data_IF_717009695765
#
_entry.id   IF_717009695765
#
_cell.length_a   1.000
_cell.length_b   1.000
_cell.length_c   1.000
_cell.angle_alpha   90.00
_cell.angle_beta   90.00
_cell.angle_gamma   90.00
#
_symmetry.space_group_name_H-M   'P 1'
#
loop_
_entity.id
_entity.type
_entity.pdbx_description
1 polymer ?
#
# COMPACT_ATOMS: atom_id res chain seq x y z
N UNK A 1 2.01 18.13 -0.11
CA UNK A 1 0.47 17.01 -0.29
C UNK A 1 -0.45 18.15 0.35
N UNK A 2 -1.73 17.58 0.06
CA UNK A 2 -2.75 18.44 0.16
C UNK A 2 -3.02 18.75 1.96
N UNK A 3 -2.78 17.88 2.77
CA UNK A 3 -2.71 17.87 4.05
C UNK A 3 -1.77 19.06 4.92
N UNK A 4 -0.76 19.32 4.02
CA UNK A 4 -0.01 20.40 4.32
C UNK A 4 -0.18 21.72 4.09
N UNK A 5 -1.55 21.41 3.32
CA UNK A 5 -2.02 23.27 3.14
C UNK A 5 -2.84 23.79 4.15
N UNK A 6 -2.80 24.67 4.79
CA UNK A 6 -3.46 25.14 5.68
C UNK A 6 -5.06 25.32 5.49
N UNK A 7 -5.22 25.73 3.72
CA UNK A 7 -6.48 26.39 3.59
C UNK A 7 -7.38 24.96 3.50
N UNK A 8 -6.64 23.76 3.33
CA UNK A 8 -7.57 22.89 3.02
C UNK A 8 -8.35 22.13 3.82
N UNK A 9 -9.87 22.05 3.46
CA UNK A 9 -10.41 21.32 5.09
C UNK A 9 -10.22 20.04 4.98
N UNK A 10 -10.15 19.80 7.00
CA UNK A 10 -10.07 18.48 7.38
C UNK A 10 -10.79 17.33 6.58
N UNK A 11 -12.09 17.45 6.47
CA UNK A 11 -12.71 16.29 5.79
C UNK A 11 -12.00 15.98 4.36
N UNK A 12 -11.44 16.94 3.64
CA UNK A 12 -10.99 16.67 2.55
C UNK A 12 -9.49 16.33 2.71
N UNK A 13 -8.36 16.14 3.11
CA UNK A 13 -7.04 16.04 3.81
C UNK A 13 -6.71 14.52 3.95
N UNK A 14 -8.17 13.94 4.54
CA UNK A 14 -8.76 12.72 4.70
C UNK A 14 -8.62 12.07 3.81
N UNK A 15 -8.94 12.37 2.64
CA UNK A 15 -9.71 11.83 1.59
C UNK A 15 -8.18 11.23 0.89
N UNK A 16 -7.67 12.28 1.23
CA UNK A 16 -5.74 12.27 -0.05
C UNK A 16 -4.98 11.66 0.71
N UNK A 17 -4.76 10.38 1.14
CA UNK A 17 -3.66 9.72 0.93
C UNK A 17 -2.97 9.28 0.22
N UNK A 18 -1.08 8.85 0.50
CA UNK A 18 -0.74 8.04 -0.36
C UNK A 18 -0.36 6.66 -0.26
N UNK A 19 0.24 5.88 -1.11
CA UNK A 19 0.28 4.93 -1.23
C UNK A 19 1.38 4.44 0.12
N UNK A 20 2.07 4.83 0.85
CA UNK A 20 2.71 4.19 2.04
C UNK A 20 1.13 4.87 3.95
N UNK A 21 0.45 5.19 3.70
CA UNK A 21 -0.26 5.90 4.35
C UNK A 21 -1.61 4.71 4.02
N UNK A 22 -1.81 4.13 3.44
CA UNK A 22 -3.14 2.96 2.97
C UNK A 22 -2.54 1.21 4.12
N UNK A 23 -3.32 1.37 4.83
CA UNK A 23 -2.54 0.17 5.09
C UNK A 23 -2.38 -1.02 4.44
N UNK A 24 -1.88 -2.04 4.13
CA UNK A 24 -1.44 -3.44 3.70
C UNK A 24 -2.78 -4.07 2.54
N UNK A 25 -3.56 -4.34 3.77
CA UNK A 25 -4.83 -5.16 3.50
C UNK A 25 -5.84 -4.05 2.80
N UNK A 26 -5.69 -2.86 2.78
CA UNK A 26 -6.71 -1.71 1.94
C UNK A 26 -5.91 -2.07 0.47
N UNK A 27 -4.71 -1.99 0.01
CA UNK A 27 -3.84 -2.36 -1.02
C UNK A 27 -4.28 -3.68 -1.23
N UNK A 28 -4.65 -4.63 -0.46
CA UNK A 28 -5.06 -6.31 -0.99
C UNK A 28 -6.35 -6.70 -1.38
N UNK A 29 -7.53 -5.43 -0.53
CA UNK A 29 -8.45 -5.62 -1.40
C UNK A 29 -8.92 -5.12 -2.41
N UNK A 30 -8.25 -3.82 -2.82
CA UNK A 30 -8.14 -2.82 -3.68
C UNK A 30 -7.91 -3.96 -5.18
N UNK A 31 -7.11 -4.81 -4.97
CA UNK A 31 -6.47 -5.82 -5.94
C UNK A 31 -7.68 -6.41 -6.20
N UNK A 32 -7.79 -7.20 -5.44
CA UNK A 32 -9.04 -8.52 -5.21
C UNK A 32 -10.20 -7.92 -5.85
N UNK A 33 -10.56 -7.17 -5.44
CA UNK A 33 -11.56 -6.30 -5.87
C UNK A 33 -11.90 -6.07 -7.74
N UNK A 34 -10.90 -5.70 -8.06
CA UNK A 34 -10.28 -5.86 -9.65
C UNK A 34 -10.12 -7.51 -10.03
N UNK A 35 -9.57 -7.88 -9.37
CA UNK A 35 -8.93 -9.57 -10.25
C UNK A 35 -10.33 -10.17 -9.95
N UNK A 36 -11.82 -9.71 -9.62
CA UNK A 36 -13.21 -10.66 -9.40
C UNK A 36 -13.31 -10.19 -10.80
N UNK A 37 -13.25 -9.40 -11.33
CA UNK A 37 -14.01 -9.34 -12.76
C UNK A 37 -12.78 -9.21 -14.03
N UNK A 38 -11.94 -9.59 -13.63
CA UNK A 38 -10.31 -9.83 -14.50
C UNK A 38 -9.71 -11.20 -14.72
N UNK A 39 -9.80 -11.65 -15.82
CA UNK A 39 -8.89 -13.42 -16.10
C UNK A 39 -7.82 -13.21 -16.28
N UNK A 40 -6.98 -12.05 -16.08
CA UNK A 40 -5.81 -12.09 -16.32
C UNK A 40 -5.20 -11.54 -14.72
N UNK A 41 -4.00 -11.94 -13.95
CA UNK A 41 -3.60 -11.62 -13.22
C UNK A 41 -3.40 -9.61 -12.73
N UNK A 42 -3.84 -9.42 -11.99
CA UNK A 42 -4.07 -7.90 -11.51
C UNK A 42 -2.57 -7.85 -10.93
N UNK A 43 -1.82 -7.06 -11.12
CA UNK A 43 -0.13 -6.53 -10.74
C UNK A 43 -0.83 -5.45 -9.76
N UNK A 44 -0.40 -5.24 -8.46
CA UNK A 44 -0.69 -4.29 -7.55
C UNK A 44 0.78 -4.19 -6.62
N UNK A 45 1.43 -3.63 -6.45
CA UNK A 45 1.96 -3.26 -5.48
C UNK A 45 1.67 -2.71 -3.61
N UNK A 46 1.75 -3.75 -3.00
CA UNK A 46 1.38 -3.95 -1.34
C UNK A 46 2.65 -2.96 -0.83
N UNK A 47 2.48 -1.54 -0.48
CA UNK A 47 3.50 -0.85 -0.22
C UNK A 47 3.38 -0.85 2.01
N UNK A 48 4.85 -1.07 2.38
CA UNK A 48 4.86 -1.55 3.35
C UNK A 48 5.83 -0.28 4.33
N UNK A 49 6.06 -0.06 5.59
CA UNK A 49 6.80 0.53 5.94
C UNK A 49 8.24 0.44 6.26
N UNK A 50 9.08 0.47 6.66
CA UNK A 50 10.38 0.72 7.01
C UNK A 50 10.73 -0.52 7.90
N UNK A 51 9.66 -0.51 9.16
CA UNK A 51 9.17 -1.05 10.43
C UNK A 51 8.54 -2.47 10.37
N UNK A 52 8.12 -2.92 8.94
CA UNK A 52 7.42 -3.91 8.97
C UNK A 52 7.75 -5.14 9.03
N UNK A 53 7.34 -5.49 9.59
CA UNK A 53 8.00 -7.34 10.08
C UNK A 53 7.36 -8.51 9.18
N UNK A 54 8.45 -9.29 9.15
CA UNK A 54 7.97 -10.66 8.51
C UNK A 54 6.73 -11.13 8.78
N UNK A 55 6.12 -11.08 9.60
CA UNK A 55 5.03 -11.58 10.39
C UNK A 55 3.88 -10.83 9.55
N UNK A 56 4.19 -9.17 9.59
CA UNK A 56 2.65 -8.42 8.52
C UNK A 56 3.22 -9.11 6.90
N UNK A 57 4.25 -9.21 6.51
CA UNK A 57 4.34 -9.65 5.23
C UNK A 57 3.83 -10.94 5.00
N UNK A 58 3.86 -11.88 6.04
CA UNK A 58 3.21 -13.26 5.70
C UNK A 58 2.24 -12.93 5.88
N UNK A 59 1.32 -12.97 6.44
CA UNK A 59 -0.27 -12.13 6.45
C UNK A 59 -0.48 -11.76 5.48
N UNK A 60 -0.16 -10.67 4.89
CA UNK A 60 -0.58 -10.40 3.72
C UNK A 60 -0.51 -11.65 2.88
N UNK A 61 0.84 -11.77 2.01
CA UNK A 61 0.66 -13.25 1.20
C UNK A 61 -0.43 -13.98 1.38
N UNK A 62 -0.97 -14.37 2.98
CA UNK A 62 -2.09 -15.16 3.00
C UNK A 62 -3.15 -14.42 3.02
N UNK A 63 -4.16 -13.37 3.37
CA UNK A 63 -4.91 -12.39 2.59
C UNK A 63 -5.19 -12.29 1.03
N UNK A 64 -3.69 -12.29 0.32
CA UNK A 64 -3.54 -12.15 -1.06
C UNK A 64 -4.63 -13.42 -1.45
N UNK A 65 -3.93 -15.16 -0.98
CA UNK A 65 -4.78 -15.79 -1.41
C UNK A 65 -5.77 -15.84 -0.77
N UNK A 66 -6.57 -15.63 0.28
CA UNK A 66 -7.91 -15.99 0.29
C UNK A 66 -8.74 -14.68 -0.21
N UNK A 67 -8.51 -13.82 -0.51
CA UNK A 67 -9.31 -13.29 -1.33
C UNK A 67 -8.80 -12.81 -2.77
N UNK A 68 -8.13 -14.15 -3.32
CA UNK A 68 -8.40 -15.32 -4.50
C UNK A 68 -7.44 -14.10 -5.90
N UNK A 69 -6.38 -13.36 -4.69
CA UNK A 69 -5.69 -12.91 -5.47
C UNK A 69 -4.93 -13.69 -6.42
N UNK A 70 -4.53 -13.59 -7.58
CA UNK A 70 -3.63 -14.43 -8.49
C UNK A 70 -1.88 -14.13 -8.27
N UNK A 71 -1.63 -13.26 -7.86
CA UNK A 71 0.09 -12.55 -7.51
C UNK A 71 -0.23 -11.75 -6.79
N UNK A 72 1.12 -11.66 -5.74
CA UNK A 72 1.14 -10.75 -5.01
C UNK A 72 2.64 -9.66 -5.31
N UNK A 73 2.67 -8.40 -5.23
CA UNK A 73 4.00 -7.57 -4.80
C UNK A 73 4.38 -6.95 -3.79
N UNK A 74 5.08 -7.08 -2.94
CA UNK A 74 5.54 -6.26 -2.09
C UNK A 74 6.85 -5.45 -1.82
N UNK A 75 6.42 -4.36 -1.71
CA UNK A 75 7.60 -2.84 -1.80
C UNK A 75 7.33 -2.38 -0.06
N UNK A 76 8.86 -3.21 1.03
CA UNK A 76 9.29 -2.13 1.92
C UNK A 76 9.73 -1.19 1.62
N UNK A 77 10.07 0.06 2.29
CA UNK A 77 10.73 1.09 2.27
C UNK A 77 11.98 1.01 2.65
N UNK A 78 13.07 0.78 2.27
CA UNK A 78 14.35 1.32 2.72
C UNK A 78 14.76 -0.37 3.10
N UNK A 79 14.76 -1.13 1.87
CA UNK A 79 15.05 -2.94 1.65
C UNK A 79 15.79 -2.67 0.92
N UNK A 80 16.38 -1.46 -0.11
CA UNK A 80 17.32 -1.58 -0.58
C UNK A 80 18.04 -0.11 -0.60
N UNK A 81 19.65 -0.01 -0.83
CA UNK A 81 20.20 1.11 -0.68
C UNK A 81 19.70 2.54 -1.54
N UNK A 82 19.34 2.24 -2.69
CA UNK A 82 18.08 3.52 -3.56
C UNK A 82 17.31 2.88 -3.66
N UNK A 83 16.23 3.90 -3.48
CA UNK A 83 14.69 3.15 -3.45
C UNK A 83 14.19 4.42 -4.68
N UNK A 84 13.32 3.61 -5.33
CA UNK A 84 12.51 4.36 -6.50
C UNK A 84 11.18 5.05 -6.16
N UNK A 85 11.00 4.94 -5.02
CA UNK A 85 9.54 5.65 -4.14
C UNK A 85 10.15 6.37 -2.91
N UNK A 86 10.06 7.41 -2.60
CA UNK A 86 10.88 8.22 -1.90
C UNK A 86 8.99 8.56 -0.90
N UNK A 87 9.46 8.76 0.06
CA UNK A 87 8.43 9.54 1.21
C UNK A 87 8.41 10.89 1.39
N UNK A 88 6.94 11.27 1.29
CA UNK A 88 7.11 12.70 1.34
C UNK A 88 7.19 13.69 2.52
N UNK A 89 7.58 12.72 3.76
CA UNK A 89 8.20 13.12 4.92
C UNK A 89 8.65 11.98 5.32
N UNK A 90 10.14 12.18 6.45
CA UNK A 90 10.49 10.72 6.62
C UNK A 90 9.88 10.76 7.96
N UNK A 91 8.42 11.22 8.28
CA UNK A 91 8.38 10.35 9.53
C UNK A 91 6.66 9.28 8.65
N UNK A 92 6.68 9.27 7.97
CA UNK A 92 5.86 8.22 7.48
C UNK A 92 6.78 7.01 6.56
N UNK A 93 7.69 7.19 6.79
CA UNK A 93 8.55 5.39 5.92
C UNK A 93 9.52 5.40 7.24
#
# INVERSE_FOLDING_TARGET
MLRDLPEAPQTIKGLFVTAFEIPPAWHIKIQAAFQEYTDNAVSKTINFPRDATKDEVREAFLMAYQERCKGITIYRSGSKPSQVLSCATKQIC
#
